data_IF_913012136996
#
_entry.id   IF_913012136996
#
_cell.length_a   1.000
_cell.length_b   1.000
_cell.length_c   1.000
_cell.angle_alpha   90.00
_cell.angle_beta   90.00
_cell.angle_gamma   90.00
#
_symmetry.space_group_name_H-M   'P 1'
#
loop_
_entity.id
_entity.type
_entity.pdbx_description
1 polymer ?
#
# COMPACT_ATOMS: atom_id res chain seq x y z
N UNK A 1 -66.01 -40.03 20.89
CA UNK A 1 -64.88 -39.09 21.29
C UNK A 1 -63.89 -39.41 20.76
N UNK A 2 -63.43 -38.81 19.45
CA UNK A 2 -62.24 -38.81 18.95
C UNK A 2 -61.32 -37.42 19.41
N UNK A 3 -59.68 -38.22 20.23
CA UNK A 3 -59.23 -36.88 20.78
C UNK A 3 -58.55 -36.38 19.31
N UNK A 4 -58.58 -35.07 19.03
CA UNK A 4 -57.50 -34.36 18.13
C UNK A 4 -56.32 -34.03 18.72
N UNK A 5 -55.11 -34.38 17.96
CA UNK A 5 -54.00 -34.11 18.76
C UNK A 5 -53.43 -33.11 17.33
N UNK A 6 -53.38 -32.30 17.80
CA UNK A 6 -52.68 -30.95 16.74
C UNK A 6 -51.18 -30.71 16.87
N UNK A 7 -50.79 -31.39 16.23
CA UNK A 7 -48.95 -31.50 15.92
C UNK A 7 -48.47 -29.84 16.06
N UNK A 8 -48.30 -29.30 16.83
CA UNK A 8 -47.75 -27.92 16.57
C UNK A 8 -46.03 -27.98 15.77
N UNK A 9 -45.83 -27.90 14.25
CA UNK A 9 -44.24 -27.86 14.01
C UNK A 9 -43.82 -26.39 13.86
N UNK A 10 -43.12 -26.57 15.09
CA UNK A 10 -42.18 -25.36 15.51
C UNK A 10 -40.81 -25.14 13.93
N UNK A 11 -41.75 -24.10 13.28
CA UNK A 11 -40.23 -23.79 12.02
C UNK A 11 -39.25 -22.98 12.89
N UNK A 12 -38.22 -23.48 13.33
CA UNK A 12 -36.70 -23.11 13.70
C UNK A 12 -36.28 -22.11 12.33
N UNK A 13 -36.85 -21.35 11.82
CA UNK A 13 -35.94 -20.14 11.40
C UNK A 13 -34.60 -20.43 11.40
N UNK A 14 -33.19 -21.09 10.90
CA UNK A 14 -31.71 -20.65 10.97
C UNK A 14 -31.81 -19.05 10.76
N UNK A 15 -31.86 -18.04 10.92
CA UNK A 15 -31.13 -17.20 10.57
C UNK A 15 -29.34 -17.11 10.13
N UNK A 16 -29.32 -17.42 9.11
CA UNK A 16 -27.93 -17.69 8.63
C UNK A 16 -27.30 -16.41 8.56
N UNK A 17 -26.85 -15.76 10.02
CA UNK A 17 -26.00 -14.26 9.84
C UNK A 17 -24.95 -14.72 9.03
N UNK A 18 -25.09 -13.66 8.17
CA UNK A 18 -23.65 -13.64 7.11
C UNK A 18 -22.48 -13.27 7.86
N UNK A 19 -21.98 -14.05 8.41
CA UNK A 19 -20.37 -13.77 8.76
C UNK A 19 -19.77 -12.84 7.55
N UNK A 20 -19.63 -11.56 8.37
CA UNK A 20 -19.08 -10.59 7.40
C UNK A 20 -17.26 -11.13 7.71
N UNK A 21 -16.17 -11.35 6.28
CA UNK A 21 -14.75 -11.56 6.93
C UNK A 21 -14.48 -10.16 7.49
N UNK A 22 -13.98 -9.89 8.62
CA UNK A 22 -13.06 -8.92 9.24
C UNK A 22 -11.97 -8.38 8.17
N UNK A 23 -11.32 -7.32 8.58
CA UNK A 23 -10.71 -6.91 7.43
C UNK A 23 -9.42 -7.34 7.35
N UNK A 24 -8.86 -7.86 8.69
CA UNK A 24 -7.71 -8.56 8.54
C UNK A 24 -8.20 -10.10 7.86
N UNK A 25 -9.04 -10.77 7.85
CA UNK A 25 -9.10 -12.00 7.64
C UNK A 25 -9.40 -11.65 5.48
N UNK A 26 -10.00 -10.44 5.56
CA UNK A 26 -9.80 -10.24 4.02
C UNK A 26 -8.72 -9.95 3.49
N UNK A 27 -7.69 -9.09 4.15
CA UNK A 27 -6.25 -8.73 3.92
C UNK A 27 -5.43 -10.23 3.52
N UNK A 28 -5.56 -11.28 4.83
CA UNK A 28 -5.15 -12.49 3.91
C UNK A 28 -5.75 -13.32 3.08
N UNK A 29 -6.82 -13.25 3.20
CA UNK A 29 -7.40 -14.14 1.65
C UNK A 29 -6.70 -12.96 0.32
N UNK A 30 -6.94 -11.78 0.57
CA UNK A 30 -6.33 -11.39 -0.35
C UNK A 30 -4.29 -11.19 -0.79
N UNK A 31 -4.00 -11.19 0.52
CA UNK A 31 -2.33 -11.70 0.37
C UNK A 31 -1.83 -13.21 -0.12
N UNK A 32 -3.00 -13.94 0.57
CA UNK A 32 -2.66 -15.68 0.29
C UNK A 32 -2.03 -15.99 -1.33
N UNK A 33 -0.56 -16.48 -1.21
CA UNK A 33 0.40 -16.90 -2.44
C UNK A 33 0.41 -15.81 -3.33
N UNK A 34 0.65 -14.15 -2.45
CA UNK A 34 1.16 -13.67 -3.30
C UNK A 34 2.28 -12.89 -3.64
N UNK A 35 2.76 -13.45 -5.14
CA UNK A 35 4.14 -13.05 -5.55
C UNK A 35 4.42 -11.31 -5.95
N UNK A 36 3.44 -10.93 -6.16
CA UNK A 36 3.46 -9.32 -6.63
C UNK A 36 2.32 -8.50 -6.88
N UNK A 37 2.05 -7.70 -7.11
CA UNK A 37 0.44 -6.82 -7.02
C UNK A 37 0.94 -5.60 -8.29
N UNK A 38 -0.16 -5.32 -9.08
CA UNK A 38 -0.17 -3.88 -9.98
C UNK A 38 -1.44 -3.36 -9.61
N UNK A 39 -1.73 -1.34 -9.47
CA UNK A 39 -2.60 -1.11 -9.48
C UNK A 39 -2.48 0.34 -10.26
N UNK A 40 -3.44 1.02 -10.95
CA UNK A 40 -3.79 1.92 -11.02
C UNK A 40 -4.41 2.68 -9.38
N UNK A 41 -3.43 3.57 -9.40
CA UNK A 41 -4.12 4.65 -8.35
C UNK A 41 -4.65 5.73 -8.75
N UNK A 42 -5.32 6.38 -7.64
CA UNK A 42 -5.74 8.22 -7.49
C UNK A 42 -5.56 8.59 -6.08
N UNK A 43 -4.59 9.44 -5.69
CA UNK A 43 -4.29 9.54 -4.54
C UNK A 43 -4.76 11.71 -4.59
N UNK A 44 -5.29 11.69 -3.39
CA UNK A 44 -5.85 12.88 -2.68
C UNK A 44 -5.22 13.68 -1.43
N UNK A 45 -5.00 14.60 -1.49
CA UNK A 45 -3.51 15.25 -0.45
C UNK A 45 -4.78 16.50 0.15
N UNK A 46 -5.28 16.27 1.63
CA UNK A 46 -5.92 16.66 2.24
C UNK A 46 -5.33 17.87 3.09
N UNK A 47 -5.09 19.28 3.42
CA UNK A 47 -4.66 20.04 4.48
C UNK A 47 -5.05 19.60 6.05
N UNK A 48 -4.89 20.14 6.68
CA UNK A 48 -5.25 20.34 7.93
C UNK A 48 -6.50 20.91 8.25
N UNK A 49 -6.97 21.70 7.70
CA UNK A 49 -8.26 22.17 7.53
C UNK A 49 -9.37 21.51 6.98
N UNK A 50 -8.45 20.44 6.08
CA UNK A 50 -9.34 19.12 5.65
C UNK A 50 -9.79 19.36 3.94
N UNK A 51 -9.24 20.80 3.35
CA UNK A 51 -9.45 21.36 2.32
C UNK A 51 -8.50 20.52 0.95
N UNK A 52 -8.84 19.78 0.00
CA UNK A 52 -7.72 19.59 -0.92
C UNK A 52 -6.66 20.16 -1.06
N UNK A 53 -5.35 19.74 -1.28
CA UNK A 53 -4.04 20.63 -1.40
C UNK A 53 -3.53 20.21 -3.21
N UNK A 54 -3.59 18.57 -3.20
CA UNK A 54 -2.96 17.90 -4.30
C UNK A 54 -3.65 17.15 -4.86
N UNK A 55 -3.96 16.44 -5.90
CA UNK A 55 -4.66 15.00 -6.53
C UNK A 55 -3.34 15.12 -7.33
N UNK A 56 -2.96 13.74 -7.24
CA UNK A 56 -2.24 13.02 -8.35
C UNK A 56 -2.70 11.53 -8.73
N UNK A 57 -2.26 10.94 -9.69
CA UNK A 57 -2.61 9.44 -10.59
C UNK A 57 -1.54 8.87 -10.71
N UNK A 58 -1.31 7.45 -10.73
CA UNK A 58 -0.39 6.41 -11.13
C UNK A 58 -0.55 5.49 -10.75
N UNK A 59 0.54 4.37 -10.88
CA UNK A 59 0.56 3.09 -11.13
C UNK A 59 1.61 2.22 -9.69
N UNK A 60 0.90 1.90 -9.01
CA UNK A 60 1.74 1.08 -8.28
C UNK A 60 2.16 -0.57 -8.90
N UNK A 61 3.70 -0.84 -8.62
CA UNK A 61 4.15 -2.24 -8.65
C UNK A 61 4.56 -3.04 -7.36
N UNK A 62 4.20 -4.09 -6.84
CA UNK A 62 4.75 -4.76 -5.90
C UNK A 62 5.44 -6.14 -6.39
N UNK A 63 6.30 -6.77 -5.87
CA UNK A 63 7.30 -7.64 -6.20
C UNK A 63 7.83 -8.36 -4.91
N UNK A 64 7.03 -9.50 -4.73
CA UNK A 64 7.96 -9.85 -2.83
C UNK A 64 9.22 -10.38 -3.15
N UNK A 65 10.66 -10.87 -2.53
CA UNK A 65 10.52 -9.77 -1.26
C UNK A 65 10.28 -8.94 -0.87
N UNK A 66 10.95 -7.92 -1.99
CA UNK A 66 11.02 -6.49 -1.40
C UNK A 66 11.36 -5.52 -2.57
N UNK A 67 10.69 -6.29 -4.17
CA UNK A 67 10.58 -4.83 -4.73
C UNK A 67 9.10 -4.36 -4.86
N UNK A 68 9.39 -2.56 -5.52
CA UNK A 68 7.94 -1.66 -5.36
C UNK A 68 8.53 -1.20 -6.31
N UNK A 69 7.18 -0.16 -7.35
CA UNK A 69 7.57 0.87 -7.74
C UNK A 69 6.19 1.39 -7.36
N UNK A 70 6.57 2.74 -7.41
CA UNK A 70 5.03 3.77 -7.53
C UNK A 70 5.57 4.95 -8.54
N UNK A 71 4.82 5.37 -8.79
CA UNK A 71 4.98 5.52 -10.30
C UNK A 71 3.76 6.44 -10.77
N UNK A 72 4.19 8.30 -10.01
CA UNK A 72 2.74 9.34 -10.57
C UNK A 72 2.89 9.87 -11.84
N UNK A 73 2.24 9.88 -12.38
CA UNK A 73 1.78 9.95 -13.71
C UNK A 73 1.18 11.81 -14.13
N UNK A 74 0.94 12.45 -13.00
CA UNK A 74 0.05 13.45 -12.80
C UNK A 74 -0.55 13.72 -11.43
N UNK A 75 -0.28 15.15 -11.69
CA UNK A 75 0.11 16.47 -12.79
C UNK A 75 1.78 16.48 -12.56
N UNK A 76 2.65 15.81 -11.70
CA UNK A 76 3.65 16.29 -11.69
C UNK A 76 4.68 14.38 -11.64
N UNK A 77 5.02 14.18 -12.64
CA UNK A 77 5.52 12.70 -12.71
C UNK A 77 6.88 13.05 -11.92
N UNK A 78 6.68 11.75 -11.30
CA UNK A 78 7.55 11.36 -10.09
C UNK A 78 7.82 9.60 -9.92
N UNK A 79 9.23 9.13 -9.84
CA UNK A 79 9.08 7.47 -9.98
C UNK A 79 10.02 7.31 -8.76
N UNK A 80 9.54 6.50 -8.01
CA UNK A 80 9.71 5.89 -7.11
C UNK A 80 10.08 4.14 -7.19
N UNK A 81 11.27 3.47 -7.14
CA UNK A 81 11.98 2.14 -7.24
C UNK A 81 12.84 1.63 -6.16
N UNK A 82 12.17 0.52 -5.74
CA UNK A 82 12.94 -0.43 -4.92
C UNK A 82 13.28 -1.19 -5.35
N UNK A 83 14.45 -1.13 -5.64
CA UNK A 83 15.62 -2.54 -6.49
C UNK A 83 15.94 -3.87 -5.59
N UNK A 84 15.20 -3.97 -4.43
CA UNK A 84 15.98 -4.69 -3.43
C UNK A 84 17.09 -4.23 -2.40
N UNK A 85 17.79 -3.65 -2.77
CA UNK A 85 18.94 -2.78 -2.47
C UNK A 85 18.68 -1.06 -2.47
N UNK A 86 18.49 -0.55 -3.13
CA UNK A 86 18.39 0.98 -2.82
C UNK A 86 16.90 1.11 -2.83
N UNK A 87 16.84 2.93 -2.73
CA UNK A 87 15.39 3.68 -3.29
C UNK A 87 15.75 4.19 -4.22
N UNK A 88 15.37 4.87 -4.93
CA UNK A 88 15.52 5.09 -5.86
C UNK A 88 14.27 6.57 -6.38
N UNK A 89 14.54 7.51 -6.16
CA UNK A 89 13.38 8.81 -6.20
C UNK A 89 13.89 9.64 -7.74
N UNK A 90 13.30 9.53 -8.82
CA UNK A 90 13.66 10.60 -9.68
C UNK A 90 12.15 11.44 -9.72
N UNK A 91 12.62 12.45 -9.36
CA UNK A 91 12.40 14.02 -10.52
C UNK A 91 12.68 14.36 -11.95
N UNK A 92 11.44 13.94 -12.54
CA UNK A 92 11.84 14.62 -14.22
C UNK A 92 12.34 15.97 -14.34
N UNK A 93 11.05 16.72 -13.17
CA UNK A 93 10.69 18.57 -13.66
C UNK A 93 12.49 18.69 -12.82
N UNK A 94 12.45 18.30 -12.28
CA UNK A 94 14.01 19.08 -11.41
C UNK A 94 15.76 18.04 -12.24
N UNK A 95 15.23 17.02 -12.73
CA UNK A 95 16.38 16.64 -13.30
C UNK A 95 17.22 15.93 -12.47
N UNK A 96 16.27 15.06 -11.22
CA UNK A 96 16.96 14.69 -10.12
C UNK A 96 16.51 13.29 -9.55
N UNK A 97 17.70 12.55 -9.45
CA UNK A 97 17.24 11.52 -9.07
C UNK A 97 17.90 11.22 -7.27
N UNK A 98 17.28 10.92 -6.43
CA UNK A 98 17.95 10.55 -5.17
C UNK A 98 17.83 8.80 -5.09
N UNK A 99 19.31 8.82 -4.01
CA UNK A 99 19.42 7.08 -4.08
C UNK A 99 19.70 7.20 -2.17
N UNK A 100 19.33 6.43 -1.98
CA UNK A 100 18.80 5.64 -0.53
C UNK A 100 19.06 4.16 -0.58
N UNK A 101 19.87 3.75 0.66
CA UNK A 101 19.95 2.32 0.77
C UNK A 101 18.35 1.79 1.59
N UNK A 102 17.70 0.52 1.02
CA UNK A 102 16.85 0.39 1.41
C UNK A 102 16.34 -0.06 2.56
N UNK A 103 17.38 -0.62 2.95
CA UNK A 103 17.13 -1.46 4.37
C UNK A 103 17.36 -0.47 5.23
N UNK A 104 17.46 0.66 5.32
CA UNK A 104 17.09 1.60 6.35
C UNK A 104 15.79 2.20 5.85
N UNK A 105 15.27 1.98 4.83
CA UNK A 105 13.80 3.47 4.83
C UNK A 105 13.32 1.90 4.20
N UNK A 106 12.96 1.29 4.98
CA UNK A 106 11.87 -0.29 4.54
C UNK A 106 10.73 -0.24 5.87
N UNK A 107 11.48 -0.09 7.14
CA UNK A 107 10.70 0.12 8.47
C UNK A 107 9.65 0.72 8.28
N UNK A 108 9.20 1.54 7.19
CA UNK A 108 7.88 2.52 7.73
C UNK A 108 6.94 2.16 6.10
N UNK A 109 6.37 1.42 5.28
CA UNK A 109 5.71 1.18 4.27
C UNK A 109 4.95 0.16 4.63
N UNK A 110 3.29 1.19 4.69
CA UNK A 110 2.08 0.45 4.92
C UNK A 110 1.74 -0.46 3.92
N UNK A 111 2.44 -0.53 2.42
CA UNK A 111 1.89 -1.63 1.58
C UNK A 111 3.02 -2.77 1.48
N UNK A 112 4.07 -2.61 2.50
CA UNK A 112 5.02 -3.62 2.66
C UNK A 112 4.70 -4.78 3.15
N UNK A 113 3.45 -3.99 3.70
CA UNK A 113 2.75 -5.52 4.61
C UNK A 113 1.66 -6.35 3.64
N UNK A 114 1.73 -5.97 2.34
CA UNK A 114 0.56 -6.42 1.39
C UNK A 114 1.47 -7.87 0.43
N UNK A 115 2.74 -7.22 0.77
CA UNK A 115 4.32 -8.60 -0.09
C UNK A 115 4.68 -9.17 0.90
N UNK A 116 4.71 -8.60 2.58
CA UNK A 116 4.95 -9.52 3.11
C UNK A 116 4.55 -9.15 4.67
N UNK A 117 3.23 -10.38 5.12
CA UNK A 117 2.71 -10.13 6.16
C UNK A 117 3.46 -10.29 7.65
N UNK A 118 4.32 -10.83 7.61
CA UNK A 118 5.68 -11.02 8.95
C UNK A 118 5.88 -9.46 9.16
N UNK A 119 6.26 -8.67 8.71
CA UNK A 119 6.28 -7.29 8.76
C UNK A 119 5.23 -6.48 9.05
N UNK A 120 4.07 -6.61 8.86
CA UNK A 120 3.23 -5.73 9.44
C UNK A 120 3.19 -5.99 11.38
N UNK A 121 3.11 -7.28 11.70
CA UNK A 121 2.96 -7.46 13.26
C UNK A 121 4.29 -7.17 13.84
N UNK A 122 5.36 -6.69 12.95
CA UNK A 122 6.57 -6.51 13.08
C UNK A 122 6.87 -5.28 13.34
N UNK A 123 6.20 -3.71 12.36
CA UNK A 123 6.50 -2.82 12.72
C UNK A 123 5.29 -1.86 13.16
N UNK A 124 4.02 -2.64 13.18
CA UNK A 124 2.89 -2.17 13.27
C UNK A 124 2.17 -2.39 14.85
N UNK A 125 1.42 -2.02 15.33
CA UNK A 125 0.32 -2.07 15.91
C UNK A 125 -0.85 -2.27 15.27
N UNK A 126 -1.19 -3.56 14.62
CA UNK A 126 -2.67 -3.77 14.23
C UNK A 126 -3.42 -4.07 14.87
N UNK A 127 -5.28 -2.99 14.79
CA UNK A 127 -6.21 -3.40 15.22
C UNK A 127 -7.33 -2.85 14.05
N UNK A 128 -7.99 -4.20 14.22
CA UNK A 128 -9.45 -3.70 13.19
C UNK A 128 -10.21 -3.00 13.78
N UNK A 129 -10.88 -2.06 13.02
CA UNK A 129 -11.71 -0.69 13.57
C UNK A 129 -12.87 -1.20 12.61
N UNK A 130 -13.99 -0.26 13.34
CA UNK A 130 -15.74 -0.49 12.73
C UNK A 130 -15.80 -0.14 11.47
N UNK A 131 -16.39 -0.95 10.46
CA UNK A 131 -16.71 -0.78 8.62
C UNK A 131 -17.76 0.47 8.85
N UNK A 132 -16.95 0.98 8.01
CA UNK A 132 -17.12 2.46 7.41
C UNK A 132 -17.31 2.80 5.57
N UNK A 133 -17.98 3.50 4.75
CA UNK A 133 -18.53 3.17 3.96
C UNK A 133 -18.17 2.27 2.82
N UNK A 134 -18.57 0.55 3.14
CA UNK A 134 -18.24 -0.27 2.37
C UNK A 134 -17.10 -1.20 3.11
N UNK A 135 -16.19 -0.63 3.64
CA UNK A 135 -14.89 -1.00 3.78
C UNK A 135 -14.69 -1.44 5.36
N UNK A 136 -14.03 -2.57 5.49
CA UNK A 136 -13.47 -3.39 6.67
C UNK A 136 -11.97 -2.34 6.45
N UNK A 137 -11.85 -1.98 8.04
CA UNK A 137 -10.55 -1.35 8.34
C UNK A 137 -9.58 -2.31 9.07
N UNK A 138 -8.48 -1.67 8.87
CA UNK A 138 -7.08 -2.05 9.52
C UNK A 138 -6.66 -0.54 9.71
N UNK A 139 -6.30 -0.48 11.08
CA UNK A 139 -5.86 0.73 11.91
C UNK A 139 -4.34 0.40 12.16
N UNK A 140 -3.24 0.66 11.93
CA UNK A 140 -1.71 0.80 11.71
C UNK A 140 -1.01 1.50 12.33
N UNK A 141 -0.55 1.58 13.48
CA UNK A 141 0.16 2.49 14.29
C UNK A 141 1.55 2.30 14.37
N UNK A 142 2.63 2.79 13.63
CA UNK A 142 4.13 2.68 13.82
C UNK A 142 4.39 2.48 14.73
N UNK A 143 5.27 0.94 15.78
CA UNK A 143 5.90 1.05 16.83
C UNK A 143 6.98 1.56 17.55
N UNK A 144 7.65 2.56 16.18
CA UNK A 144 8.96 3.65 16.42
C UNK A 144 8.11 4.30 15.61
N UNK A 145 7.55 5.27 16.37
CA UNK A 145 6.89 6.61 15.47
C UNK A 145 8.01 7.56 15.21
N UNK A 146 9.30 7.71 15.30
CA UNK A 146 9.52 8.71 15.75
C UNK A 146 11.08 8.24 14.15
N UNK A 147 10.99 7.25 14.06
CA UNK A 147 11.80 7.00 12.67
C UNK A 147 10.29 6.57 11.17
N UNK A 148 9.02 6.92 12.03
CA UNK A 148 8.05 6.99 10.68
C UNK A 148 7.38 7.94 9.98
N UNK A 149 7.28 8.61 8.84
CA UNK A 149 6.58 9.69 8.07
C UNK A 149 5.11 9.82 8.67
N UNK A 150 4.63 9.15 8.98
CA UNK A 150 3.18 9.38 9.43
C UNK A 150 2.54 8.51 11.03
N UNK A 151 1.98 9.12 11.68
CA UNK A 151 1.41 8.61 12.81
C UNK A 151 1.02 7.55 12.64
N UNK A 152 0.04 7.44 11.89
CA UNK A 152 -1.09 6.11 11.59
C UNK A 152 -1.51 6.12 10.35
N UNK A 153 -1.43 4.56 9.64
CA UNK A 153 -2.00 4.41 8.63
C UNK A 153 -3.36 3.59 8.57
N UNK A 154 -4.19 3.96 7.87
CA UNK A 154 -5.82 3.16 7.53
C UNK A 154 -5.60 2.53 6.29
N UNK A 155 -5.91 1.19 6.58
CA UNK A 155 -5.98 0.59 5.28
C UNK A 155 -7.15 -0.67 4.85
N UNK A 156 -8.43 0.23 4.21
CA UNK A 156 -9.33 -0.21 3.82
C UNK A 156 -9.88 -1.21 3.24
N UNK A 157 -10.34 -2.22 3.41
CA UNK A 157 -10.63 -3.51 2.18
C UNK A 157 -11.93 -3.67 1.77
N UNK A 158 -11.97 -4.37 0.83
CA UNK A 158 -12.88 -5.10 0.17
C UNK A 158 -12.89 -6.36 0.13
N UNK A 159 -13.87 -7.52 -0.79
CA UNK A 159 -13.70 -9.22 -0.86
C UNK A 159 -12.54 -8.98 -2.32
N UNK A 160 -12.60 -8.05 -2.68
CA UNK A 160 -11.55 -7.68 -4.28
C UNK A 160 -10.28 -7.55 -3.19
N UNK A 161 -9.75 -6.98 -2.50
CA UNK A 161 -8.54 -6.61 -1.84
C UNK A 161 -8.88 -5.26 -1.12
N UNK A 162 -7.62 -4.59 -0.61
CA UNK A 162 -7.22 -3.34 -0.34
C UNK A 162 -7.55 -2.24 -1.74
N UNK A 163 -8.76 -1.27 -1.11
CA UNK A 163 -9.74 -0.66 -1.68
C UNK A 163 -8.63 0.60 -1.88
N UNK A 164 -8.53 0.93 -0.24
CA UNK A 164 -8.01 2.50 -0.16
C UNK A 164 -7.43 2.18 1.09
N UNK A 165 -6.53 3.13 0.92
CA UNK A 165 -5.22 3.60 2.09
C UNK A 165 -5.68 5.28 2.70
N UNK A 166 -5.10 5.23 3.85
CA UNK A 166 -4.85 6.94 4.11
C UNK A 166 -3.87 6.72 5.28
N UNK A 167 -3.24 7.65 4.74
CA UNK A 167 -2.01 8.05 5.77
C UNK A 167 -2.05 9.49 6.38
N UNK A 168 -1.77 9.53 7.99
CA UNK A 168 -2.21 10.85 9.14
C UNK A 168 -0.52 11.64 9.10
N UNK A 169 -0.09 12.11 8.66
CA UNK A 169 0.93 12.52 9.62
C UNK A 169 0.45 13.57 11.01
N UNK A 170 2.11 13.55 11.42
CA UNK A 170 2.13 14.50 13.06
C UNK A 170 1.97 16.04 12.54
N UNK A 171 1.67 16.75 11.24
CA UNK A 171 1.09 17.74 10.73
C UNK A 171 -0.64 18.13 10.57
N UNK A 172 -0.88 16.92 10.73
CA UNK A 172 -2.30 17.25 10.49
C UNK A 172 -2.98 16.56 9.05
N UNK A 173 -1.73 16.57 7.77
CA UNK A 173 -2.41 16.32 6.46
C UNK A 173 -2.95 14.81 6.63
N UNK A 174 -3.67 14.44 5.61
CA UNK A 174 -4.22 13.24 5.41
C UNK A 174 -4.11 12.88 4.04
N UNK A 175 -3.28 12.26 3.53
CA UNK A 175 -3.33 11.63 2.05
C UNK A 175 -4.28 10.30 2.00
N UNK A 176 -5.29 10.70 0.95
CA UNK A 176 -6.20 9.53 0.61
C UNK A 176 -5.48 8.52 -0.46
N UNK A 177 -5.79 7.62 -0.79
CA UNK A 177 -4.93 6.61 -2.05
C UNK A 177 -6.28 5.27 -2.08
N UNK A 178 -6.84 6.01 -3.41
CA UNK A 178 -7.62 4.86 -3.70
C UNK A 178 -6.95 4.02 -5.10
N UNK A 179 -7.32 2.45 -4.66
CA UNK A 179 -6.52 1.55 -5.82
C UNK A 179 -7.48 1.29 -6.32
N UNK A 180 -7.49 1.47 -8.01
CA UNK A 180 -9.01 1.01 -8.56
C UNK A 180 -8.95 -0.60 -9.12
N UNK A 181 -7.91 -1.18 -9.34
CA UNK A 181 -7.75 -2.58 -9.82
C UNK A 181 -6.83 -3.45 -9.81
N UNK A 182 -6.99 -4.41 -8.80
CA UNK A 182 -5.37 -5.08 -8.79
C UNK A 182 -5.04 -6.27 -9.36
N UNK A 183 -4.25 -6.62 -10.13
CA UNK A 183 -3.55 -7.10 -10.54
C UNK A 183 -2.84 -8.27 -9.90
N UNK A 184 -3.18 -9.35 -9.51
CA UNK A 184 -2.18 -10.60 -8.61
C UNK A 184 -1.63 -11.21 -9.39
N UNK A 185 -0.18 -11.22 -8.94
CA UNK A 185 0.69 -11.99 -9.64
C UNK A 185 1.11 -11.91 -11.36
N UNK A 186 1.30 -10.49 -11.94
CA UNK A 186 1.40 -9.82 -13.19
C UNK A 186 2.60 -10.23 -13.33
N UNK A 187 2.68 -10.84 -14.23
CA UNK A 187 4.38 -11.02 -15.03
C UNK A 187 5.16 -9.71 -15.57
N UNK A 188 5.60 -9.89 -14.28
CA UNK A 188 6.82 -9.19 -14.19
C UNK A 188 7.84 -9.14 -14.60
N UNK A 189 8.84 -7.91 -15.75
CA UNK A 189 10.27 -7.92 -16.18
C UNK A 189 10.87 -7.33 -15.51
N UNK A 190 12.47 -7.52 -15.74
CA UNK A 190 13.43 -7.00 -14.91
C UNK A 190 13.42 -5.05 -14.55
N UNK A 191 13.32 -4.89 -15.80
CA UNK A 191 12.58 -3.17 -15.72
C UNK A 191 11.70 -2.93 -15.11
N UNK A 192 11.27 -3.63 -14.82
CA UNK A 192 9.63 -3.15 -13.81
C UNK A 192 10.29 -2.46 -12.11
N UNK A 193 11.37 -3.41 -12.28
CA UNK A 193 11.99 -2.95 -10.58
C UNK A 193 13.46 -2.55 -10.29
N UNK A 194 13.56 -2.12 -11.50
CA UNK A 194 14.95 -1.55 -12.07
C UNK A 194 15.04 0.05 -12.31
N UNK A 195 15.92 0.78 -11.95
CA UNK A 195 16.25 2.18 -12.50
C UNK A 195 17.47 2.61 -12.63
N UNK A 196 17.39 2.91 -13.81
CA UNK A 196 18.64 3.92 -14.56
C UNK A 196 18.61 5.21 -14.80
N UNK A 197 19.26 6.22 -13.97
CA UNK A 197 19.59 7.31 -14.25
C UNK A 197 19.52 7.76 -15.16
N UNK A 198 18.76 8.94 -15.61
CA UNK A 198 18.46 9.46 -17.26
C UNK A 198 19.82 10.02 -17.34
N UNK A 199 20.17 10.65 -18.63
CA UNK A 199 21.13 11.09 -19.12
C UNK A 199 21.48 12.62 -18.56
N UNK A 200 22.03 13.14 -17.84
CA UNK A 200 22.11 14.98 -16.77
C UNK A 200 21.38 14.88 -15.75
N UNK A 201 20.35 13.54 -15.79
CA UNK A 201 19.81 13.55 -14.01
C UNK A 201 20.99 14.04 -13.01
N UNK A 202 20.61 14.99 -11.91
CA UNK A 202 22.02 15.13 -11.00
C UNK A 202 21.64 13.58 -9.93
N UNK A 203 22.81 13.18 -9.71
CA UNK A 203 22.50 12.22 -8.63
C UNK A 203 22.79 12.59 -7.27
N UNK A 204 22.05 12.12 -6.16
CA UNK A 204 22.16 12.76 -4.83
C UNK A 204 21.74 11.35 -3.86
N UNK A 205 22.97 11.42 -3.06
CA UNK A 205 22.33 10.43 -2.12
C UNK A 205 23.88 9.79 -1.60
N UNK A 206 23.46 8.06 -1.00
CA UNK A 206 24.76 6.87 -0.30
C UNK A 206 24.87 6.05 -1.69
N UNK A 207 25.01 6.41 -2.68
CA UNK A 207 25.78 5.44 -3.83
C UNK A 207 26.83 4.62 -2.91
N UNK A 208 26.39 3.39 -2.44
CA UNK A 208 27.58 2.56 -2.17
C UNK A 208 28.22 2.24 -2.95
N UNK A 209 29.89 2.07 -2.48
CA UNK A 209 31.13 1.89 -3.91
C UNK A 209 30.46 0.69 -4.52
N UNK A 210 30.31 0.16 -5.35
CA UNK A 210 30.07 -0.74 -6.24
C UNK A 210 29.08 -0.26 -7.06
N UNK A 211 28.28 0.29 -6.67
CA UNK A 211 26.93 1.08 -7.92
C UNK A 211 27.79 1.89 -9.28
N UNK A 212 28.27 1.15 -10.15
CA UNK A 212 29.17 1.84 -10.94
C UNK A 212 28.32 2.97 -11.87
N UNK A 213 27.72 4.04 -11.28
CA UNK A 213 26.91 4.78 -11.80
C UNK A 213 28.26 5.47 -12.66
N UNK A 214 28.43 5.01 -14.30
CA UNK A 214 29.35 5.88 -15.23
C UNK A 214 28.68 6.67 -15.69
N UNK A 215 29.00 8.17 -15.27
CA UNK A 215 28.64 9.41 -16.13
C UNK A 215 28.91 8.76 -18.04
N UNK A 216 28.28 8.94 -18.77
CA UNK A 216 28.37 8.61 -20.08
C UNK A 216 29.19 9.98 -20.65
N UNK A 217 30.71 10.33 -20.71
CA UNK A 217 31.19 11.35 -20.89
C UNK A 217 31.72 11.21 -23.05
N UNK A 218 31.07 12.34 -22.88
CA UNK A 218 30.86 12.64 -24.13
C UNK A 218 32.11 12.00 -25.16
#
# INVERSE_FOLDING_TARGET
>A
MPIIIRSLLIFLALSAGTAHAGARQQMMAFTKNLQGLSSPFEQTVYNPAGKVSDKSTGVVKLKAPRQFRWQTLKPYPQTIVADGTHIWIYDPDLEQVTVRNQSAEESNSPLAVLIDSNEMERQFKVTEVAKANGLEWLLLKPKKPDDAPFEKAMLGFTAKGLARMELYDGLGQRTVISFIQWQRNPKFTKTDFTFIPPKGADVVGDVTPGATVTPVRD
#
